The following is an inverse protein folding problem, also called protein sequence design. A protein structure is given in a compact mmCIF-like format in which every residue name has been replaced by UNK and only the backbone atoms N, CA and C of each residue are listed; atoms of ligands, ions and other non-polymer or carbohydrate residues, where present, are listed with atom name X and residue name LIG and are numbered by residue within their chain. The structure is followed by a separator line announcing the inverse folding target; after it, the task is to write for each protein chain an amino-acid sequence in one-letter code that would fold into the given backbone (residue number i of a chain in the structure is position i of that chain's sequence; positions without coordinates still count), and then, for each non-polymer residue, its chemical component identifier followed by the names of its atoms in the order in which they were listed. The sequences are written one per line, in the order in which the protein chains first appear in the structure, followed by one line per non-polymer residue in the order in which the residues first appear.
data_IF_229875530152
#
_entry.id   IF_229875530152
#
_cell.length_a   1.000
_cell.length_b   1.000
_cell.length_c   1.000
_cell.angle_alpha   90.00
_cell.angle_beta   90.00
_cell.angle_gamma   90.00
#
_symmetry.space_group_name_H-M   'P 1'
#
loop_
_entity.id
_entity.type
_entity.pdbx_description
1 polymer ?
#
# COMPACT_ATOMS: atom_id res chain seq x y z
N UNK A 1 -18.12 -4.71 -1.36
CA UNK A 1 -18.02 -5.40 -0.43
C UNK A 1 -16.58 -4.53 0.32
N UNK A 2 -16.49 -4.54 1.74
CA UNK A 2 -15.37 -4.17 1.95
C UNK A 2 -14.30 -4.82 2.17
N UNK A 3 -13.28 -5.54 2.30
CA UNK A 3 -12.01 -6.15 2.77
C UNK A 3 -12.61 -6.44 4.33
N UNK A 4 -12.67 -7.79 4.81
CA UNK A 4 -12.25 -8.51 5.73
C UNK A 4 -11.41 -9.21 6.13
N UNK A 5 -11.07 -8.99 7.54
CA UNK A 5 -10.00 -9.96 8.33
C UNK A 5 -10.42 -11.16 8.26
N UNK A 6 -9.90 -12.36 7.85
CA UNK A 6 -10.35 -13.54 7.95
C UNK A 6 -10.13 -14.21 6.61
N UNK A 7 -10.56 -13.26 5.96
CA UNK A 7 -11.04 -13.78 4.49
C UNK A 7 -9.91 -13.29 3.18
N UNK A 8 -10.51 -13.67 2.17
CA UNK A 8 -9.52 -13.86 0.64
C UNK A 8 -9.14 -11.89 0.66
N UNK A 9 -8.70 -11.47 0.41
CA UNK A 9 -8.37 -9.96 0.33
C UNK A 9 -8.67 -9.83 -1.58
N UNK A 10 -9.52 -8.55 -1.90
CA UNK A 10 -10.38 -8.42 -3.01
C UNK A 10 -8.87 -8.48 -4.27
N UNK A 11 -9.32 -9.44 -5.48
CA UNK A 11 -8.25 -9.59 -6.20
C UNK A 11 -7.64 -7.78 -6.78
N UNK A 12 -6.64 -7.42 -7.51
CA UNK A 12 -6.60 -6.65 -7.78
C UNK A 12 -5.76 -6.55 -9.31
N UNK A 13 -5.79 -5.94 -10.24
CA UNK A 13 -4.70 -5.88 -11.42
C UNK A 13 -4.22 -4.56 -12.03
N UNK A 14 -3.56 -4.08 -11.07
CA UNK A 14 -3.19 -2.36 -11.31
C UNK A 14 -1.58 -1.96 -11.81
N UNK A 15 -1.51 -1.09 -12.51
CA UNK A 15 0.17 -0.80 -13.18
C UNK A 15 0.97 -0.30 -12.27
N UNK A 16 2.13 -0.60 -12.02
CA UNK A 16 3.19 0.01 -11.14
C UNK A 16 3.68 1.17 -11.82
N UNK A 17 4.60 1.76 -11.03
CA UNK A 17 5.30 3.11 -11.70
C UNK A 17 5.66 2.91 -13.27
N UNK A 18 6.42 1.84 -13.60
CA UNK A 18 7.00 1.32 -14.78
C UNK A 18 6.20 0.76 -15.76
N UNK A 19 4.81 0.86 -15.45
CA UNK A 19 3.55 0.61 -16.31
C UNK A 19 3.22 -1.08 -16.80
N UNK A 20 4.07 -1.93 -15.64
CA UNK A 20 3.94 -3.09 -15.45
C UNK A 20 3.07 -3.49 -14.92
N UNK A 21 2.24 -4.47 -15.22
CA UNK A 21 1.18 -5.01 -14.73
C UNK A 21 1.50 -5.99 -13.38
N UNK A 22 0.72 -5.48 -11.66
CA UNK A 22 0.76 -6.31 -10.82
C UNK A 22 -0.79 -6.71 -9.86
N UNK A 23 -0.50 -7.73 -9.70
CA UNK A 23 -1.94 -8.64 -9.42
C UNK A 23 -1.38 -9.07 -8.21
N UNK A 24 -2.54 -9.52 -7.65
CA UNK A 24 -2.47 -10.42 -6.11
C UNK A 24 -1.92 -11.52 -6.43
N UNK A 25 -1.79 -11.93 -6.99
CA UNK A 25 -1.79 -13.50 -7.46
C UNK A 25 0.09 -13.34 -7.11
N UNK A 26 0.62 -12.44 -7.95
CA UNK A 26 2.17 -12.55 -8.09
C UNK A 26 2.81 -12.63 -6.22
N UNK A 27 2.22 -12.17 -5.26
CA UNK A 27 2.64 -12.36 -4.24
C UNK A 27 2.50 -13.46 -3.33
N UNK A 28 1.32 -14.85 -3.86
CA UNK A 28 1.67 -15.88 -3.48
C UNK A 28 2.72 -16.59 -2.49
N UNK A 29 2.78 -16.83 -1.40
CA UNK A 29 3.66 -17.15 -1.01
C UNK A 29 4.44 -16.48 0.13
N UNK A 30 4.44 -14.89 -0.23
CA UNK A 30 4.75 -13.92 0.69
C UNK A 30 4.29 -13.34 1.71
N UNK A 31 4.36 -12.55 2.21
CA UNK A 31 3.38 -11.70 3.13
C UNK A 31 3.05 -10.15 2.35
N UNK A 32 2.14 -9.74 2.32
CA UNK A 32 1.99 -8.37 1.58
C UNK A 32 1.50 -7.51 2.58
N UNK A 33 2.18 -6.26 2.39
CA UNK A 33 1.31 -5.16 2.86
C UNK A 33 1.21 -4.22 1.53
N UNK A 34 -0.29 -3.89 1.71
CA UNK A 34 -0.70 -3.06 0.85
C UNK A 34 -1.25 -1.24 1.80
N UNK A 35 -0.31 -0.54 1.35
CA UNK A 35 -0.74 0.68 1.78
C UNK A 35 -1.11 1.61 1.10
N UNK A 36 -2.72 2.58 1.32
CA UNK A 36 -2.68 3.60 0.47
C UNK A 36 -2.50 4.74 1.03
N UNK A 37 -2.63 5.42 0.08
CA UNK A 37 -2.07 7.13 0.60
C UNK A 37 -2.56 8.28 -0.20
N UNK A 38 -2.94 9.03 0.27
CA UNK A 38 -4.27 10.00 -0.68
C UNK A 38 -3.17 10.50 -2.00
N UNK A 39 -2.37 11.10 -1.57
CA UNK A 39 -1.88 11.56 -3.31
C UNK A 39 -0.18 11.78 -3.59
N UNK A 40 0.59 11.57 -4.33
CA UNK A 40 1.43 11.70 -4.68
C UNK A 40 2.16 13.23 -4.30
N UNK A 41 3.24 12.62 -4.23
CA UNK A 41 4.21 14.01 -3.72
C UNK A 41 3.81 14.89 -2.82
N UNK A 42 3.01 14.41 -2.09
CA UNK A 42 2.44 15.46 -0.60
C UNK A 42 3.60 15.05 0.62
N UNK A 43 3.71 15.46 1.53
CA UNK A 43 4.75 15.68 2.80
C UNK A 43 4.34 14.45 3.60
N UNK A 44 3.16 14.08 3.73
CA UNK A 44 2.76 12.64 4.38
C UNK A 44 3.13 11.74 3.71
N UNK A 45 2.53 11.24 2.46
CA UNK A 45 2.96 10.76 1.43
C UNK A 45 4.54 10.11 0.72
N UNK A 46 5.53 11.15 0.84
CA UNK A 46 6.74 11.26 0.74
C UNK A 46 7.62 10.76 2.11
N UNK A 47 6.94 10.99 3.04
CA UNK A 47 7.42 10.06 4.52
C UNK A 47 6.84 8.86 4.76
N UNK A 48 6.34 8.16 4.05
CA UNK A 48 5.94 6.67 3.74
C UNK A 48 6.46 6.69 2.43
N UNK A 49 6.63 6.55 1.57
CA UNK A 49 8.02 6.23 0.80
C UNK A 49 9.41 6.29 1.15
N UNK A 50 9.84 7.10 1.38
CA UNK A 50 10.98 7.03 1.95
C UNK A 50 11.26 6.58 3.32
N UNK A 51 10.42 6.32 4.03
CA UNK A 51 10.34 4.99 5.38
C UNK A 51 10.68 3.61 4.34
N UNK A 52 9.44 3.17 3.72
CA UNK A 52 9.70 2.02 3.00
C UNK A 52 10.86 1.58 2.44
N UNK A 53 10.85 2.22 1.67
CA UNK A 53 12.35 2.10 0.96
C UNK A 53 13.27 2.03 2.04
N UNK A 54 13.79 3.05 2.96
CA UNK A 54 14.60 2.81 3.72
C UNK A 54 14.98 1.31 4.72
N UNK A 55 13.38 0.86 4.98
CA UNK A 55 13.05 -0.52 5.46
C UNK A 55 13.07 -1.88 4.42
N UNK A 56 13.43 -1.37 3.13
CA UNK A 56 12.31 -2.53 2.05
C UNK A 56 13.49 -3.96 2.82
N UNK A 57 14.78 -3.94 2.76
CA UNK A 57 15.56 -4.63 2.83
C UNK A 57 15.46 -5.58 4.10
N UNK A 58 14.93 -5.02 5.30
CA UNK A 58 14.17 -5.51 6.76
C UNK A 58 13.13 -5.93 6.03
N UNK A 59 12.44 -5.64 5.02
CA UNK A 59 11.07 -6.47 4.88
C UNK A 59 11.40 -7.76 3.89
N UNK A 60 12.36 -7.54 2.88
CA UNK A 60 12.64 -8.52 2.11
C UNK A 60 13.23 -9.81 3.12
N UNK A 61 13.76 -9.50 3.95
CA UNK A 61 14.50 -10.61 5.14
C UNK A 61 13.48 -11.13 5.71
N UNK A 62 12.48 -10.69 5.90
CA UNK A 62 11.05 -11.22 6.52
C UNK A 62 10.26 -11.74 5.79
N UNK A 63 10.49 -12.37 4.69
CA UNK A 63 9.47 -12.14 3.23
C UNK A 63 8.27 -11.53 3.52
N UNK A 64 8.43 -10.47 3.78
CA UNK A 64 7.36 -9.28 3.20
C UNK A 64 7.74 -8.54 2.18
N UNK A 65 6.50 -8.60 1.27
CA UNK A 65 6.44 -7.42 -0.11
C UNK A 65 5.84 -6.52 0.04
N UNK A 66 6.05 -5.05 -0.13
CA UNK A 66 4.91 -3.90 -0.10
C UNK A 66 5.25 -2.65 -0.89
N UNK A 67 3.29 -2.84 -1.25
CA UNK A 67 3.56 -1.80 -2.70
C UNK A 67 2.54 -0.55 -1.55
N UNK A 68 2.84 0.50 -2.71
CA UNK A 68 1.77 2.06 -2.11
C UNK A 68 0.66 1.31 -3.23
N UNK A 69 -0.35 2.12 -2.92
CA UNK A 69 -1.65 2.50 -4.06
C UNK A 69 -2.18 3.78 -3.78
N UNK A 70 -2.43 4.65 -4.55
CA UNK A 70 -3.01 5.55 -4.69
C UNK A 70 -4.06 6.08 -5.90
N UNK A 71 -5.11 7.05 -6.08
CA UNK A 71 -5.57 7.35 -7.45
C UNK A 71 -5.08 8.18 -8.22
N UNK A 72 -3.64 8.21 -8.04
CA UNK A 72 -2.96 8.86 -8.95
C UNK A 72 -2.68 7.71 -10.48
N UNK A 73 -2.00 8.25 -11.41
CA UNK A 73 -1.65 7.66 -12.57
C UNK A 73 -0.54 6.85 -12.45
N UNK A 74 -0.28 5.81 -13.54
CA UNK A 74 1.33 6.04 -13.61
C UNK A 74 2.26 6.73 -13.78
N UNK A 75 1.82 8.07 -14.80
CA UNK A 75 3.20 8.68 -14.91
C UNK A 75 3.20 9.63 -13.72
N UNK A 76 2.52 10.12 -12.88
CA UNK A 76 2.22 10.27 -11.51
C UNK A 76 3.60 9.79 -10.31
N UNK A 77 2.83 8.72 -10.55
CA UNK A 77 3.59 7.31 -9.81
C UNK A 77 5.48 7.80 -10.41
N UNK A 78 5.68 7.46 -11.69
CA UNK A 78 6.65 7.53 -11.96
C UNK A 78 7.65 8.23 -11.44
N UNK A 79 7.02 9.72 -11.54
CA UNK A 79 7.90 10.81 -11.45
C UNK A 79 8.25 10.97 -9.60
N UNK A 80 7.22 10.39 -8.94
CA UNK A 80 7.19 10.69 -7.50
C UNK A 80 8.41 9.33 -6.81
N UNK A 81 8.34 8.38 -7.71
CA UNK A 81 9.41 7.66 -7.30
C UNK A 81 10.86 8.07 -7.82
N UNK A 82 10.99 8.76 -9.04
CA UNK A 82 12.31 9.16 -9.24
C UNK A 82 12.90 10.36 -8.97
N UNK A 83 11.78 11.45 -8.23
CA UNK A 83 11.84 12.53 -7.34
C UNK A 83 12.85 12.31 -6.01
N UNK A 84 12.60 11.26 -5.52
CA UNK A 84 12.67 10.39 -4.14
C UNK A 84 13.49 9.33 -4.08
N UNK A 85 13.64 8.57 -5.26
CA UNK A 85 14.65 7.44 -5.56
C UNK A 85 13.51 6.32 -4.72
N UNK A 86 12.50 6.62 -4.99
CA UNK A 86 12.00 4.68 -3.89
C UNK A 86 11.94 3.48 -4.82
N UNK A 87 11.96 2.09 -3.68
CA UNK A 87 12.44 1.46 -4.56
C UNK A 87 11.40 -0.25 -4.24
N UNK A 88 10.14 1.00 -3.77
CA UNK A 88 9.31 0.31 -3.50
C UNK A 88 8.13 0.51 -5.23
N UNK A 89 7.05 -0.85 -4.77
CA UNK A 89 6.59 -0.26 -6.19
C UNK A 89 5.22 1.02 -5.55
N UNK A 90 4.71 1.21 -6.67
CA UNK A 90 3.50 2.14 -6.55
C UNK A 90 2.01 1.64 -7.53
N UNK A 91 1.18 1.56 -7.00
CA UNK A 91 0.40 1.06 -7.97
C UNK A 91 -0.84 2.13 -8.12
N UNK A 92 -1.11 2.50 -9.27
CA UNK A 92 -1.86 3.60 -10.22
C UNK A 92 -3.69 2.77 -10.04
N UNK A 93 -4.62 3.23 -9.18
CA UNK A 93 -5.81 3.10 -9.26
C UNK A 93 -6.74 4.00 -9.23
N UNK A 94 -6.51 4.63 -10.50
CA UNK A 94 -7.19 6.06 -11.31
C UNK A 94 -8.32 5.79 -11.44
N UNK A 95 -9.54 4.61 -11.58
CA UNK A 95 -10.64 4.47 -11.27
C UNK A 95 -11.37 3.70 -9.93
N UNK A 96 -10.42 3.57 -8.87
CA UNK A 96 -11.01 3.39 -7.85
C UNK A 96 -11.62 1.79 -7.61
N UNK A 97 -10.97 1.09 -8.30
CA UNK A 97 -11.20 -0.06 -8.17
C UNK A 97 -10.77 -1.09 -7.44
N UNK A 98 -9.68 -0.98 -6.42
CA UNK A 98 -9.03 -1.54 -5.76
C UNK A 98 -9.61 -0.70 -3.96
N UNK A 99 -9.29 0.82 -4.06
CA UNK A 99 -9.96 1.22 -3.79
C UNK A 99 -11.35 1.48 -2.86
N UNK A 100 -12.43 1.00 -3.58
CA UNK A 100 -13.55 0.59 -3.34
C UNK A 100 -14.00 -0.67 -3.14
N UNK A 101 -13.15 -1.71 -3.80
CA UNK A 101 -13.21 -3.54 -3.42
C UNK A 101 -12.75 -2.98 -2.00
N UNK A 102 -11.80 -2.48 -1.50
CA UNK A 102 -11.61 -2.77 -0.21
C UNK A 102 -11.98 -1.92 0.97
N UNK A 103 -12.58 -1.18 0.51
CA UNK A 103 -13.43 -0.27 1.15
C UNK A 103 -12.96 0.69 2.47
N UNK A 104 -11.71 1.32 0.85
CA UNK A 104 -11.00 2.46 2.42
C UNK A 104 -11.92 3.74 1.98
N UNK A 105 -11.56 4.39 3.06
CA UNK A 105 -12.51 5.00 3.52
C UNK A 105 -12.16 6.60 3.26
N UNK A 106 -12.87 7.79 3.24
CA UNK A 106 -12.49 9.12 2.45
C UNK A 106 -12.76 9.80 3.77
N UNK A 107 -11.76 11.18 4.33
CA UNK A 107 -11.93 12.41 4.55
C UNK A 107 -12.28 13.49 3.91
N UNK A 108 -13.14 14.13 4.59
CA UNK A 108 -13.31 16.02 4.01
C UNK A 108 -12.25 16.66 4.64
N UNK A 109 -10.97 17.40 4.21
CA UNK A 109 -10.45 18.77 4.55
C UNK A 109 -10.46 19.56 3.91
N UNK A 110 -11.47 20.66 4.45
CA UNK A 110 -11.19 21.76 3.56
C UNK A 110 -11.81 21.91 2.84
N UNK A 111 -13.01 21.13 2.30
CA UNK A 111 -13.78 20.75 1.18
C UNK A 111 -13.09 19.78 -0.09
N UNK A 112 -11.71 19.75 0.14
CA UNK A 112 -11.46 18.44 -1.06
C UNK A 112 -11.39 16.99 0.03
N UNK A 113 -12.18 16.13 -0.93
CA UNK A 113 -11.97 14.40 -0.11
C UNK A 113 -10.52 13.53 -0.48
N UNK A 114 -10.34 12.95 0.65
CA UNK A 114 -9.40 12.55 0.03
C UNK A 114 -9.77 10.91 0.49
N UNK A 115 -8.68 9.97 0.07
CA UNK A 115 -8.70 8.59 0.35
C UNK A 115 -7.89 8.43 2.01
N UNK A 116 -8.84 7.87 2.76
CA UNK A 116 -7.70 7.58 3.91
C UNK A 116 -6.47 7.22 4.18
N UNK A 117 -5.37 7.07 4.65
CA UNK A 117 -3.91 6.03 4.83
C UNK A 117 -4.69 5.30 5.64
N UNK A 118 -4.26 3.62 5.19
CA UNK A 118 -5.07 2.21 5.22
C UNK A 118 -4.31 1.32 5.01
N UNK A 119 -3.86 0.49 6.18
CA UNK A 119 -2.67 -0.40 5.32
C UNK A 119 -3.53 -1.57 5.55
N UNK A 120 -2.84 -2.72 4.65
CA UNK A 120 -3.49 -3.56 4.49
C UNK A 120 -2.45 -4.89 4.97
N UNK A 121 -2.75 -6.08 5.76
CA UNK A 121 -1.45 -6.82 5.96
C UNK A 121 -2.18 -8.22 5.07
N UNK A 122 -1.80 -9.05 4.47
CA UNK A 122 -2.56 -10.25 3.38
C UNK A 122 -0.75 -11.14 4.03
N UNK A 123 -1.46 -12.57 4.01
CA UNK A 123 -0.38 -13.53 4.65
C UNK A 123 -0.49 -14.41 3.09
N UNK A 124 0.46 -15.12 3.56
CA UNK A 124 1.22 -15.86 2.21
C UNK A 124 0.11 -16.55 1.69
N UNK A 125 -1.10 -16.85 1.74
CA UNK A 125 -1.84 -17.70 1.42
C UNK A 125 -3.26 -17.01 0.49
N UNK A 126 -3.06 -15.04 0.48
CA UNK A 126 -3.84 -14.00 -0.01
C UNK A 126 -5.21 -13.65 1.36
N UNK A 127 -4.89 -14.04 2.02
CA UNK A 127 -5.60 -13.60 3.37
C UNK A 127 -5.63 -12.47 4.36
N UNK A 128 -6.75 -11.53 4.36
CA UNK A 128 -6.16 -10.58 4.93
C UNK A 128 -6.22 -10.44 6.59
N UNK A 129 -5.06 -10.14 7.06
CA UNK A 129 -4.69 -10.49 8.80
C UNK A 129 -5.20 -9.45 9.80
N UNK A 130 -4.96 -8.10 9.12
CA UNK A 130 -5.00 -7.15 9.29
C UNK A 130 -5.47 -6.27 8.68
N UNK A 131 -6.07 -4.64 9.50
CA UNK A 131 -6.23 -3.29 8.72
C UNK A 131 -5.79 -2.28 9.88
N UNK A 132 -5.05 -1.55 8.86
CA UNK A 132 -4.64 -0.13 9.92
C UNK A 132 -5.64 0.93 9.07
N UNK A 133 -6.53 1.60 10.08
CA UNK A 133 -7.20 3.21 9.28
C UNK A 133 -6.18 3.98 10.19
N UNK A 134 -6.25 5.41 9.27
CA UNK A 134 -5.86 6.25 9.54
C UNK A 134 -4.62 6.40 10.04
N UNK A 135 -3.86 6.11 9.71
CA UNK A 135 -2.66 5.52 9.45
C UNK A 135 -1.79 7.41 9.98
N UNK A 136 -0.85 7.32 10.70
CA UNK A 136 0.61 8.11 11.06
C UNK A 136 1.12 7.57 10.02
N UNK A 137 1.91 8.80 8.86
CA UNK A 137 2.80 8.52 8.41
C UNK A 137 4.12 7.92 9.26
N UNK A 138 4.90 8.47 10.26
CA UNK A 138 5.73 8.05 10.99
C UNK A 138 5.81 6.99 11.58
N UNK A 139 6.65 6.24 11.72
CA UNK A 139 6.87 5.32 12.33
C UNK A 139 5.61 3.82 11.76
N UNK A 140 4.90 3.93 10.80
CA UNK A 140 4.23 2.82 10.56
C UNK A 140 5.00 1.69 10.31
N UNK A 141 6.14 1.90 9.18
CA UNK A 141 6.76 0.50 8.61
C UNK A 141 7.04 -0.24 9.96
N UNK A 142 7.80 0.60 11.16
CA UNK A 142 7.93 -0.01 12.28
C UNK A 142 7.12 -1.08 13.03
N UNK A 143 5.49 -0.13 12.87
CA UNK A 143 4.47 -1.51 13.26
C UNK A 143 3.90 -2.42 12.60
N UNK A 144 4.12 -2.02 11.37
CA UNK A 144 4.13 -3.00 10.21
C UNK A 144 4.58 -4.26 10.69
N UNK A 145 6.32 -4.07 10.28
CA UNK A 145 7.06 -5.18 10.54
C UNK A 145 7.60 -6.27 12.00
N UNK A 146 6.84 -5.16 13.00
CA UNK A 146 6.46 -5.99 14.32
C UNK A 146 5.58 -6.89 14.48
N UNK A 147 4.92 -6.40 13.89
CA UNK A 147 2.96 -7.19 14.11
C UNK A 147 3.21 -8.22 12.95
N UNK A 148 3.98 -8.01 12.03
CA UNK A 148 3.67 -9.11 10.74
C UNK A 148 4.87 -10.25 11.02
N UNK A 149 5.99 -9.73 12.19
CA UNK A 149 6.83 -11.09 12.13
C UNK A 149 6.38 -11.55 13.51
N UNK A 150 5.44 -11.22 14.21
CA UNK A 150 4.98 -11.48 15.44
C UNK A 150 3.75 -12.71 14.72
N UNK A 151 2.89 -12.39 13.59
CA UNK A 151 1.90 -13.42 12.77
C UNK A 151 3.03 -14.76 12.49
N UNK A 152 4.24 -14.61 12.01
CA UNK A 152 4.98 -15.77 10.95
C UNK A 152 5.04 -16.74 12.13
#
# INVERSE_FOLDING_TARGET
MAAEVGKAFPEFSLLNQDGEMVTLGDFVGKWLVVYVYPKDDTPGCTIQGKSFTATKQEFDDANIAVVGVSADDVESHKNFCNKFSFTIDLLADPNHELLNAAGVGQSDYKGTVYWNRTSFVIDPEGVLRKVYEKVSPEGHERVLLGDIKAMQ
#
